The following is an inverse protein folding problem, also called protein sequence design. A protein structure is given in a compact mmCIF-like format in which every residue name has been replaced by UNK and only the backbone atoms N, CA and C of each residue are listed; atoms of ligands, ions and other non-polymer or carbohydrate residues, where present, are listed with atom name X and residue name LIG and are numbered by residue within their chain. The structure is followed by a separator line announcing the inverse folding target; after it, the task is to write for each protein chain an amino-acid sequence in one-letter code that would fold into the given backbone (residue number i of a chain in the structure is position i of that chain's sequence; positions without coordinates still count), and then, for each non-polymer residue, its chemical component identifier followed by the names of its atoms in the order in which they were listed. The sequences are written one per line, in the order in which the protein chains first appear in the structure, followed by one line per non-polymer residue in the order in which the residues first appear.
data_IF_361086069934
#
_entry.id   IF_361086069934
#
_cell.length_a   1.000
_cell.length_b   1.000
_cell.length_c   1.000
_cell.angle_alpha   90.00
_cell.angle_beta   90.00
_cell.angle_gamma   90.00
#
_symmetry.space_group_name_H-M   'P 1'
#
loop_
_entity.id
_entity.type
_entity.pdbx_description
1 polymer ?
#
# COMPACT_ATOMS: atom_id res chain seq x y z
N UNK A 1 7.78 43.00 8.92
CA UNK A 1 8.81 42.73 8.14
C UNK A 1 8.50 41.09 8.24
N UNK A 2 7.22 40.26 9.14
CA UNK A 2 8.06 38.88 9.82
C UNK A 2 6.58 38.33 9.34
N UNK A 3 5.86 38.90 8.12
CA UNK A 3 4.50 38.20 7.41
C UNK A 3 5.28 37.74 6.17
N UNK A 4 5.90 38.27 5.40
CA UNK A 4 6.93 37.52 4.32
C UNK A 4 7.67 36.71 4.73
N UNK A 5 8.58 37.01 5.57
CA UNK A 5 9.34 35.00 5.94
C UNK A 5 8.28 33.79 6.19
N UNK A 6 7.11 34.29 6.66
CA UNK A 6 6.54 33.02 7.34
C UNK A 6 5.69 32.75 6.25
N UNK A 7 5.11 32.97 4.92
CA UNK A 7 4.46 33.25 3.96
C UNK A 7 5.47 32.46 3.47
N UNK A 8 6.86 32.90 2.99
CA UNK A 8 7.68 31.91 2.37
C UNK A 8 7.98 30.76 2.91
N UNK A 9 8.67 30.06 3.72
CA UNK A 9 8.63 28.63 4.89
C UNK A 9 7.36 28.05 4.40
N UNK A 10 6.17 28.58 4.18
CA UNK A 10 5.12 27.78 3.58
C UNK A 10 4.72 26.87 2.55
N UNK A 11 5.03 28.03 1.30
CA UNK A 11 5.34 27.73 0.29
C UNK A 11 6.39 26.81 0.06
N UNK A 12 7.16 26.96 0.54
CA UNK A 12 8.61 26.08 0.25
C UNK A 12 8.01 24.58 0.84
N UNK A 13 7.41 24.80 2.24
CA UNK A 13 7.20 23.17 2.32
C UNK A 13 5.65 22.44 1.91
N UNK A 14 4.95 23.32 1.08
CA UNK A 14 4.33 23.11 0.43
C UNK A 14 4.75 22.26 -1.31
N UNK A 15 5.75 22.78 -1.45
CA UNK A 15 6.84 22.46 -2.88
C UNK A 15 7.37 20.97 -2.21
N UNK A 16 8.14 21.08 -1.11
CA UNK A 16 8.41 19.82 -0.94
C UNK A 16 7.60 18.72 -0.32
N UNK A 17 6.56 18.93 -0.08
CA UNK A 17 5.41 18.10 0.05
C UNK A 17 4.61 17.60 -1.51
N UNK A 18 4.74 18.69 -2.76
CA UNK A 18 4.78 18.06 -3.87
C UNK A 18 5.55 17.02 -4.18
N UNK A 19 7.08 17.40 -3.81
CA UNK A 19 8.13 16.20 -4.06
C UNK A 19 7.96 14.83 -3.23
N UNK A 20 7.83 15.13 -2.74
CA UNK A 20 7.11 13.84 -1.64
C UNK A 20 6.16 13.04 -2.19
N UNK A 21 4.90 13.55 -2.53
CA UNK A 21 4.09 12.84 -3.13
C UNK A 21 4.69 12.27 -4.62
N UNK A 22 5.12 12.95 -5.26
CA UNK A 22 6.42 12.43 -6.48
C UNK A 22 7.20 10.84 -6.08
N UNK A 23 8.06 11.16 -5.18
CA UNK A 23 8.29 10.23 -4.51
C UNK A 23 7.84 8.42 -3.99
N UNK A 24 6.55 9.24 -3.94
CA UNK A 24 5.56 7.99 -3.46
C UNK A 24 4.95 7.28 -4.85
N UNK A 25 4.95 8.16 -5.82
CA UNK A 25 4.17 7.32 -6.67
C UNK A 25 5.38 6.72 -7.76
N UNK A 26 6.83 7.14 -7.50
CA UNK A 26 8.45 6.71 -7.90
C UNK A 26 8.38 5.17 -7.11
N UNK A 27 7.36 4.78 -6.29
CA UNK A 27 7.73 4.03 -5.15
C UNK A 27 9.00 4.04 -4.26
N UNK A 28 9.54 5.65 -4.29
CA UNK A 28 10.65 5.84 -3.04
C UNK A 28 9.74 6.29 -2.06
N UNK A 29 8.89 5.53 -1.18
CA UNK A 29 8.43 5.56 0.02
C UNK A 29 9.34 5.87 0.79
N UNK A 30 10.42 5.34 1.06
CA UNK A 30 11.23 5.51 1.97
C UNK A 30 11.61 6.72 2.36
N UNK A 31 12.34 7.61 1.27
CA UNK A 31 12.79 8.76 0.66
C UNK A 31 11.07 9.96 0.95
N UNK A 32 10.63 9.39 0.39
CA UNK A 32 9.54 10.72 1.04
C UNK A 32 8.80 10.27 2.89
N UNK A 33 8.93 9.36 3.40
CA UNK A 33 9.21 9.55 4.74
C UNK A 33 10.40 10.59 5.60
N UNK A 34 11.78 10.26 4.87
CA UNK A 34 12.36 11.07 5.06
C UNK A 34 12.51 12.54 5.11
N UNK A 35 12.05 13.10 4.32
CA UNK A 35 11.50 13.98 3.45
C UNK A 35 10.64 15.16 4.49
N UNK A 36 9.32 14.22 4.46
CA UNK A 36 8.36 14.37 5.91
C UNK A 36 8.64 14.62 7.08
N UNK A 37 9.74 13.65 7.60
CA UNK A 37 10.08 13.80 8.67
C UNK A 37 11.17 15.05 9.10
N UNK A 38 11.76 15.28 8.20
CA UNK A 38 12.45 16.85 8.03
C UNK A 38 11.78 17.72 8.38
N UNK A 39 10.57 17.95 7.79
CA UNK A 39 9.92 19.13 7.63
C UNK A 39 8.49 18.84 8.65
N UNK A 40 8.16 17.96 8.86
CA UNK A 40 7.71 17.89 10.33
C UNK A 40 8.29 18.68 11.40
N UNK A 41 10.13 18.15 11.71
CA UNK A 41 10.71 18.61 12.53
C UNK A 41 10.64 20.11 13.11
N UNK A 42 10.51 20.99 11.67
CA UNK A 42 10.69 22.16 11.48
C UNK A 42 9.30 22.98 11.62
N UNK A 43 8.32 22.11 11.73
CA UNK A 43 6.84 22.41 11.76
C UNK A 43 6.16 22.75 13.48
N UNK A 44 5.04 23.16 12.97
CA UNK A 44 4.55 23.08 14.84
C UNK A 44 3.84 22.28 14.97
N UNK A 45 3.47 21.84 16.47
CA UNK A 45 2.22 20.59 16.88
C UNK A 45 1.11 20.29 15.39
N UNK A 46 0.40 21.60 15.21
CA UNK A 46 -0.98 20.94 14.12
C UNK A 46 -0.32 20.92 13.33
N UNK A 47 0.94 21.26 11.81
CA UNK A 47 1.36 20.95 10.78
C UNK A 47 1.96 19.76 10.81
N UNK A 48 2.90 19.27 12.11
CA UNK A 48 3.05 17.98 12.18
C UNK A 48 1.95 16.81 12.04
N UNK A 49 1.00 17.13 12.61
CA UNK A 49 0.12 16.24 12.77
C UNK A 49 -0.90 15.83 11.33
N UNK A 50 -0.78 17.08 10.44
CA UNK A 50 -1.53 17.15 9.27
C UNK A 50 -0.46 16.20 8.36
N UNK A 51 0.74 16.74 8.24
CA UNK A 51 1.91 16.31 7.33
C UNK A 51 1.65 14.50 7.74
N UNK A 52 1.45 14.14 8.44
CA UNK A 52 1.89 12.33 9.31
C UNK A 52 0.52 12.03 8.56
N UNK A 53 -0.66 12.78 8.94
CA UNK A 53 -1.99 12.45 8.03
C UNK A 53 -2.01 11.82 6.02
N UNK A 54 -1.60 13.37 5.88
CA UNK A 54 -1.07 13.01 4.32
C UNK A 54 -0.13 11.86 3.91
N UNK A 55 1.16 12.07 4.96
CA UNK A 55 2.07 11.11 4.41
C UNK A 55 1.02 9.65 4.47
N UNK A 56 0.09 8.93 5.44
CA UNK A 56 -0.46 8.03 5.89
C UNK A 56 -1.34 7.50 4.65
N UNK A 57 -2.02 8.96 4.23
CA UNK A 57 -2.64 8.78 2.93
C UNK A 57 -2.54 8.32 1.64
N UNK A 58 -1.19 8.94 1.54
CA UNK A 58 -0.10 9.04 -0.13
C UNK A 58 0.14 7.71 0.00
N UNK A 59 0.75 6.78 1.14
CA UNK A 59 1.25 5.65 1.37
C UNK A 59 0.32 4.49 1.02
N UNK A 60 -1.54 5.04 0.86
CA UNK A 60 -2.27 3.60 0.36
C UNK A 60 -2.29 3.94 -1.08
N UNK A 61 -3.23 2.84 -1.60
CA UNK A 61 -3.72 2.63 -3.10
C UNK A 61 -4.42 4.23 -3.07
N UNK A 62 -4.27 4.17 -4.77
CA UNK A 62 -4.67 5.74 -5.27
C UNK A 62 -6.35 5.78 -4.88
N UNK A 63 -6.91 4.98 -5.50
CA UNK A 63 -8.01 4.90 -4.87
C UNK A 63 -9.20 5.01 -3.41
N UNK A 64 -8.20 5.35 -2.01
CA UNK A 64 -7.75 5.29 -0.87
C UNK A 64 -7.50 6.96 -0.91
N UNK A 65 -6.56 6.87 -1.28
CA UNK A 65 -5.60 7.90 -1.09
C UNK A 65 -6.57 9.27 -1.06
N UNK A 66 -7.06 9.45 -2.01
CA UNK A 66 -7.84 10.32 -3.19
C UNK A 66 -8.75 11.04 -2.48
N UNK A 67 -9.73 9.73 -1.83
CA UNK A 67 -11.06 10.49 -1.03
C UNK A 67 -10.44 11.29 0.50
N UNK A 68 -9.36 10.52 0.80
CA UNK A 68 -8.63 10.90 2.27
C UNK A 68 -7.86 12.70 2.47
N UNK A 69 -7.18 12.51 1.00
CA UNK A 69 -6.91 13.79 0.74
C UNK A 69 -8.22 14.79 0.72
N UNK A 70 -8.86 15.03 -0.08
CA UNK A 70 -10.11 15.78 -0.29
C UNK A 70 -11.00 15.85 0.85
N UNK A 71 -10.64 14.78 2.15
CA UNK A 71 -11.27 14.75 3.20
C UNK A 71 -10.50 15.93 3.84
N UNK A 72 -9.22 15.45 4.31
CA UNK A 72 -8.61 16.28 4.78
C UNK A 72 -8.51 18.07 4.10
N UNK A 73 -8.26 18.05 3.04
CA UNK A 73 -8.74 19.38 2.80
C UNK A 73 -9.95 20.30 2.57
N UNK A 74 -10.97 19.73 3.23
CA UNK A 74 -12.25 20.02 4.09
C UNK A 74 -12.26 20.24 5.32
N UNK A 75 -11.35 19.96 6.16
CA UNK A 75 -11.65 20.20 7.58
C UNK A 75 -10.44 20.71 7.79
N UNK A 76 -9.27 21.41 7.40
CA UNK A 76 -8.32 21.92 7.21
C UNK A 76 -8.44 23.32 6.91
N UNK A 77 -7.81 24.12 7.92
CA UNK A 77 -7.66 26.24 7.41
C UNK A 77 -6.96 26.03 6.13
N UNK A 78 -6.85 27.35 5.37
CA UNK A 78 -6.26 27.92 4.65
C UNK A 78 -4.84 27.49 4.37
N UNK A 79 -3.83 27.14 5.00
CA UNK A 79 -2.43 26.97 5.51
C UNK A 79 -2.37 25.47 5.08
N UNK A 80 -3.00 24.86 6.47
CA UNK A 80 -3.43 23.26 5.54
C UNK A 80 -3.94 22.83 4.18
N UNK A 81 -4.85 23.24 3.73
CA UNK A 81 -5.53 23.26 2.33
C UNK A 81 -4.15 23.30 1.12
N UNK A 82 -3.57 24.11 1.13
CA UNK A 82 -2.34 24.58 0.03
C UNK A 82 -1.64 23.10 0.54
N UNK A 83 -0.79 22.53 1.33
CA UNK A 83 -0.17 21.34 1.91
C UNK A 83 -1.06 20.17 1.20
N UNK A 84 -1.82 19.93 1.47
CA UNK A 84 -3.13 18.98 0.67
C UNK A 84 -2.82 19.61 -0.66
N UNK A 85 -3.44 20.08 -1.28
CA UNK A 85 -3.15 21.16 -2.82
C UNK A 85 -2.14 20.15 -3.10
N UNK A 86 -0.68 20.15 -3.00
CA UNK A 86 0.58 20.15 -3.68
C UNK A 86 0.68 18.67 -3.27
N UNK A 87 -0.18 18.00 -2.55
CA UNK A 87 0.16 16.21 -2.85
C UNK A 87 -1.08 15.43 -3.34
N UNK A 88 -1.67 16.45 -4.26
CA UNK A 88 -2.76 15.82 -5.02
C UNK A 88 -1.93 14.86 -6.26
N UNK A 89 -2.33 13.95 -6.42
CA UNK A 89 -1.72 13.03 -7.17
C UNK A 89 -1.45 13.75 -8.92
N UNK A 90 -0.42 13.47 -9.78
CA UNK A 90 -0.26 14.46 -10.40
C UNK A 90 -1.32 13.88 -11.96
N UNK A 91 -1.65 12.58 -11.92
CA UNK A 91 -2.56 11.97 -12.95
C UNK A 91 -3.69 12.50 -12.48
N UNK A 92 -4.15 12.56 -11.41
CA UNK A 92 -5.41 13.29 -10.52
C UNK A 92 -5.61 14.79 -11.13
N UNK A 93 -4.54 15.69 -10.61
CA UNK A 93 -4.45 17.17 -11.27
C UNK A 93 -4.45 17.33 -12.56
N UNK A 94 -4.41 16.06 -13.21
CA UNK A 94 -4.55 15.76 -15.08
C UNK A 94 -5.43 15.33 -15.51
N UNK A 95 -6.36 14.81 -14.45
CA UNK A 95 -7.67 13.82 -14.75
C UNK A 95 -9.05 15.39 -14.35
N UNK A 96 -8.17 16.15 -13.14
CA UNK A 96 -9.72 16.88 -12.98
C UNK A 96 -9.36 18.25 -13.63
N UNK A 97 -8.01 18.75 -13.76
CA UNK A 97 -8.08 19.51 -15.17
C UNK A 97 -8.45 19.15 -16.03
N UNK A 98 -8.63 17.84 -16.77
CA UNK A 98 -9.38 17.33 -17.90
C UNK A 98 -10.45 17.83 -17.40
N UNK A 99 -11.48 17.16 -16.55
CA UNK A 99 -12.45 16.88 -16.71
C UNK A 99 -13.14 18.65 -16.55
N UNK A 100 -12.03 19.75 -15.53
CA UNK A 100 -12.39 21.18 -15.23
C UNK A 100 -12.49 21.44 -16.94
N UNK A 101 -11.88 21.22 -17.75
CA UNK A 101 -11.23 21.84 -19.44
C UNK A 101 -13.02 21.27 -19.98
N UNK A 102 -13.08 20.23 -19.66
CA UNK A 102 -14.40 19.19 -20.67
C UNK A 102 -16.08 20.17 -20.03
N UNK A 103 -16.05 20.27 -18.89
CA UNK A 103 -16.66 21.35 -18.02
C UNK A 103 -17.06 22.44 -18.94
N UNK A 104 -15.69 23.44 -18.52
CA UNK A 104 -15.74 24.44 -19.40
C UNK A 104 -16.02 24.01 -21.33
N UNK A 105 -15.59 23.49 -21.70
CA UNK A 105 -15.53 22.93 -23.32
C UNK A 105 -17.28 23.03 -23.57
N UNK A 106 -18.15 22.04 -22.68
CA UNK A 106 -19.62 21.94 -22.54
C UNK A 106 -20.12 23.31 -22.59
N UNK A 107 -19.75 24.03 -21.79
CA UNK A 107 -20.57 25.44 -20.95
C UNK A 107 -20.18 26.38 -22.46
N UNK A 108 -19.25 26.36 -22.79
CA UNK A 108 -19.24 27.15 -24.44
C UNK A 108 -19.58 26.46 -25.30
N UNK A 109 -20.24 25.43 -25.93
CA UNK A 109 -20.92 24.49 -26.54
C UNK A 109 -22.49 25.32 -26.54
N UNK A 110 -23.08 24.99 -24.93
CA UNK A 110 -24.24 25.08 -24.51
C UNK A 110 -24.18 26.78 -24.73
N UNK A 111 -23.41 27.79 -24.65
CA UNK A 111 -23.57 29.17 -25.15
C UNK A 111 -23.31 29.15 -26.98
N UNK A 112 -22.46 28.43 -27.39
CA UNK A 112 -22.62 28.68 -28.82
C UNK A 112 -23.96 28.46 -29.52
N UNK A 113 -24.50 27.47 -29.25
CA UNK A 113 -25.96 26.52 -29.23
C UNK A 113 -26.97 27.30 -29.27
N UNK A 114 -26.90 28.16 -27.98
CA UNK A 114 -27.77 29.28 -27.54
C UNK A 114 -27.74 30.70 -28.47
N UNK A 115 -26.33 31.46 -28.54
CA UNK A 115 -25.98 32.46 -29.34
C UNK A 115 -26.64 31.65 -30.92
N UNK A 116 -26.65 30.61 -31.54
CA UNK A 116 -26.83 30.40 -32.92
C UNK A 116 -28.66 29.96 -33.00
N UNK A 117 -29.14 29.44 -31.65
CA UNK A 117 -31.05 30.00 -31.69
C UNK A 117 -31.30 31.04 -31.52
N UNK A 118 -30.22 32.31 -30.78
CA UNK A 118 -30.44 33.90 -30.77
C UNK A 118 -30.08 34.44 -31.95
N UNK A 119 -29.40 33.75 -33.12
CA UNK A 119 -29.14 34.34 -34.15
C UNK A 119 -30.23 34.54 -34.68
N UNK A 120 -30.13 36.27 -35.37
CA UNK A 120 -31.31 36.70 -36.46
C UNK A 120 -31.06 35.69 -37.81
N UNK A 121 -31.92 34.72 -38.39
CA UNK A 121 -31.62 34.41 -40.08
C UNK A 121 -31.67 33.33 -39.94
N UNK A 122 -31.87 32.18 -39.75
CA UNK A 122 -31.11 30.83 -39.28
C UNK A 122 -32.69 30.32 -39.62
N UNK A 123 -33.48 30.10 -40.84
CA UNK A 123 -34.18 29.51 -41.29
C UNK A 123 -33.91 28.10 -41.55
N UNK A 124 -33.97 26.96 -41.12
CA UNK A 124 -33.23 25.68 -41.59
C UNK A 124 -34.17 24.56 -42.07
N UNK A 125 -34.42 24.35 -42.96
CA UNK A 125 -35.16 23.68 -43.76
C UNK A 125 -35.09 22.39 -43.59
N UNK A 126 -35.95 21.46 -42.59
CA UNK A 126 -35.51 20.02 -41.89
C UNK A 126 -36.05 19.59 -43.56
N UNK A 127 -35.08 19.03 -44.33
CA UNK A 127 -35.02 17.94 -45.13
C UNK A 127 -34.95 16.71 -44.42
N UNK A 128 -35.75 15.70 -43.69
CA UNK A 128 -35.87 14.65 -43.61
C UNK A 128 -34.96 13.48 -44.06
N UNK A 129 -33.86 12.95 -43.80
CA UNK A 129 -33.27 11.80 -44.25
C UNK A 129 -33.74 10.55 -44.13
N UNK A 130 -33.98 9.77 -44.86
CA UNK A 130 -34.66 8.48 -44.45
C UNK A 130 -34.07 7.65 -43.30
N UNK A 131 -34.34 7.47 -42.26
CA UNK A 131 -33.77 6.35 -41.24
C UNK A 131 -33.89 4.80 -41.51
N UNK A 132 -32.45 4.50 -42.14
CA UNK A 132 -32.44 3.62 -42.32
C UNK A 132 -32.73 1.99 -40.97
N UNK A 133 -34.06 1.56 -41.40
CA UNK A 133 -34.43 0.51 -40.11
C UNK A 133 -33.55 -0.44 -40.26
N UNK A 134 -32.48 -1.18 -39.23
CA UNK A 134 -31.92 -1.86 -38.95
C UNK A 134 -32.46 -3.45 -39.11
N UNK A 135 -32.37 -4.06 -40.05
CA UNK A 135 -33.39 -5.51 -40.47
C UNK A 135 -32.85 -6.34 -39.22
N UNK A 136 -34.00 -6.97 -39.27
CA UNK A 136 -34.38 -7.78 -38.21
C UNK A 136 -33.40 -9.30 -38.23
N UNK A 137 -32.90 -9.71 -39.66
CA UNK A 137 -31.92 -10.48 -39.48
C UNK A 137 -30.71 -10.08 -38.77
N UNK A 138 -30.51 -9.04 -38.58
CA UNK A 138 -28.96 -8.97 -37.90
C UNK A 138 -29.18 -9.31 -36.71
N UNK A 139 -30.28 -9.07 -35.89
CA UNK A 139 -30.74 -9.59 -34.57
C UNK A 139 -30.56 -10.87 -34.20
N UNK A 140 -31.48 -11.62 -35.11
CA UNK A 140 -31.29 -13.20 -35.06
C UNK A 140 -29.68 -13.96 -35.05
N UNK A 141 -28.82 -13.11 -35.94
CA UNK A 141 -27.36 -13.53 -36.07
C UNK A 141 -26.58 -13.24 -34.64
N UNK A 142 -26.83 -12.63 -34.30
CA UNK A 142 -26.04 -12.28 -32.93
C UNK A 142 -26.84 -13.52 -31.55
N UNK A 143 -28.11 -13.71 -31.66
CA UNK A 143 -28.54 -14.78 -31.10
C UNK A 143 -28.37 -15.89 -31.04
N UNK A 144 -28.09 -16.73 -32.05
CA UNK A 144 -27.09 -17.53 -32.54
C UNK A 144 -25.94 -17.80 -32.30
N UNK A 145 -24.96 -16.78 -32.44
CA UNK A 145 -23.53 -16.68 -31.90
C UNK A 145 -23.46 -17.17 -30.54
N UNK A 146 -24.24 -16.37 -29.70
CA UNK A 146 -24.03 -16.80 -28.47
C UNK A 146 -24.45 -17.55 -27.53
N UNK A 147 -25.68 -18.78 -27.95
CA UNK A 147 -25.54 -20.20 -27.94
C UNK A 147 -24.36 -20.70 -27.93
N UNK A 148 -23.42 -20.89 -29.29
CA UNK A 148 -22.35 -21.46 -29.16
C UNK A 148 -21.14 -21.39 -28.31
N UNK A 149 -21.21 -20.58 -27.76
CA UNK A 149 -19.91 -20.23 -26.71
C UNK A 149 -20.64 -20.69 -25.18
N UNK A 150 -21.81 -20.66 -25.44
CA UNK A 150 -22.42 -21.33 -23.85
C UNK A 150 -21.83 -22.53 -23.52
N UNK A 151 -22.16 -23.63 -24.24
CA UNK A 151 -22.21 -24.35 -24.35
C UNK A 151 -20.99 -25.34 -24.47
N UNK A 152 -19.98 -24.93 -24.47
CA UNK A 152 -18.69 -26.00 -23.89
C UNK A 152 -18.28 -25.50 -22.88
N UNK A 153 -18.46 -26.68 -21.92
CA UNK A 153 -18.09 -26.97 -20.37
C UNK A 153 -16.70 -27.86 -20.99
N UNK A 154 -15.76 -27.43 -20.34
CA UNK A 154 -14.70 -28.61 -20.73
C UNK A 154 -14.80 -29.55 -19.77
N UNK A 155 -14.98 -30.77 -19.87
CA UNK A 155 -14.75 -31.58 -18.51
C UNK A 155 -13.58 -32.09 -19.12
N UNK A 156 -12.41 -32.34 -18.35
CA UNK A 156 -10.81 -33.28 -18.47
C UNK A 156 -10.62 -33.27 -17.53
N UNK A 157 -11.26 -34.34 -16.57
CA UNK A 157 -10.27 -35.60 -16.09
C UNK A 157 -9.46 -36.58 -16.53
N UNK A 158 -7.87 -36.60 -16.96
CA UNK A 158 -7.31 -37.43 -16.69
C UNK A 158 -5.86 -37.62 -16.17
N UNK A 159 -5.39 -38.79 -15.17
CA UNK A 159 -4.31 -39.03 -14.93
C UNK A 159 -3.09 -39.49 -15.91
N UNK A 160 -1.92 -39.08 -15.65
CA UNK A 160 -0.72 -40.07 -15.80
C UNK A 160 0.29 -39.53 -14.81
N UNK A 161 0.84 -40.97 -14.54
CA UNK A 161 2.00 -41.07 -13.21
C UNK A 161 3.00 -41.76 -13.55
N UNK A 162 4.48 -41.21 -13.00
CA UNK A 162 5.49 -42.07 -13.10
C UNK A 162 6.67 -41.75 -13.88
N UNK A 163 7.78 -40.92 -13.23
CA UNK A 163 9.26 -41.33 -13.09
C UNK A 163 9.94 -40.46 -12.00
N UNK A 164 10.51 -41.20 -11.08
CA UNK A 164 11.67 -40.41 -9.94
C UNK A 164 13.01 -40.52 -10.92
N UNK A 165 13.06 -38.70 -10.59
CA UNK A 165 14.99 -39.21 -10.94
C UNK A 165 15.78 -37.89 -9.24
N UNK A 166 16.39 -38.41 -8.50
CA UNK A 166 17.17 -37.52 -7.59
C UNK A 166 17.31 -35.81 -8.12
N UNK A 167 17.39 -34.95 -7.10
CA UNK A 167 17.78 -33.82 -6.77
C UNK A 167 17.08 -32.82 -6.17
N UNK A 168 17.94 -32.54 -4.75
CA UNK A 168 17.12 -31.67 -4.36
C UNK A 168 16.71 -30.12 -4.44
N UNK A 169 15.58 -29.83 -4.87
CA UNK A 169 15.18 -28.85 -5.11
C UNK A 169 14.24 -27.80 -3.81
N UNK A 170 14.77 -26.71 -3.59
CA UNK A 170 13.89 -25.64 -2.60
C UNK A 170 12.97 -25.29 -3.43
N UNK A 171 11.97 -24.40 -2.44
CA UNK A 171 11.26 -23.51 -3.09
C UNK A 171 9.69 -24.26 -2.71
N UNK A 172 8.84 -23.51 -1.73
CA UNK A 172 7.28 -22.94 -1.82
C UNK A 172 6.68 -23.87 -2.36
N UNK A 173 6.53 -25.24 -2.03
CA UNK A 173 5.34 -26.15 -2.38
C UNK A 173 4.83 -26.18 -1.07
N UNK A 174 3.03 -26.80 -1.03
CA UNK A 174 2.14 -26.52 -0.25
C UNK A 174 2.79 -27.94 0.61
N UNK A 175 2.56 -28.17 1.87
CA UNK A 175 3.19 -29.18 2.53
C UNK A 175 2.13 -30.73 2.04
N UNK A 176 2.95 -31.79 1.87
CA UNK A 176 2.20 -33.02 0.98
C UNK A 176 1.17 -33.40 2.17
N UNK A 177 1.65 -33.55 3.52
CA UNK A 177 0.32 -33.98 4.23
C UNK A 177 -0.84 -32.85 4.81
N UNK A 178 -0.86 -31.44 3.55
CA UNK A 178 -1.72 -30.96 4.34
C UNK A 178 -2.76 -30.82 2.79
N UNK A 179 -2.42 -31.39 1.57
CA UNK A 179 -2.84 -31.91 0.62
C UNK A 179 -4.23 -33.13 0.86
N UNK A 180 -3.89 -33.64 1.80
CA UNK A 180 -4.95 -35.02 2.27
C UNK A 180 -6.20 -34.22 3.11
N UNK A 181 -5.41 -33.98 4.36
CA UNK A 181 -6.34 -33.22 5.21
C UNK A 181 -7.06 -32.14 4.94
N UNK A 182 -8.12 -31.84 4.24
CA UNK A 182 -9.12 -30.91 3.98
C UNK A 182 -9.26 -29.51 5.34
N UNK A 183 -8.29 -29.82 6.18
CA UNK A 183 -7.86 -28.68 7.28
C UNK A 183 -7.44 -27.08 6.79
N UNK A 184 -7.43 -26.98 5.75
CA UNK A 184 -6.68 -25.58 5.23
C UNK A 184 -7.99 -24.54 6.07
N UNK A 185 -7.64 -23.73 6.69
CA UNK A 185 -8.72 -22.21 6.74
C UNK A 185 -8.05 -21.33 5.48
N UNK A 186 -8.97 -20.43 5.47
CA UNK A 186 -9.29 -19.38 4.17
C UNK A 186 -7.94 -19.27 3.54
N UNK A 187 -6.67 -19.39 4.29
CA UNK A 187 -5.23 -18.48 3.62
C UNK A 187 -4.53 -20.18 3.39
N UNK A 188 -5.40 -21.04 3.41
CA UNK A 188 -4.18 -22.83 2.86
C UNK A 188 -2.99 -23.50 3.42
N UNK A 189 -2.90 -22.60 4.99
CA UNK A 189 -1.67 -23.11 5.89
C UNK A 189 -2.31 -23.63 6.95
N UNK A 190 -1.27 -24.74 7.41
CA UNK A 190 -1.74 -25.56 8.34
C UNK A 190 -1.22 -25.27 9.80
N UNK A 191 -1.49 -25.22 10.85
CA UNK A 191 -0.72 -24.98 12.07
C UNK A 191 0.59 -25.32 12.17
N UNK A 192 0.57 -26.51 11.24
CA UNK A 192 2.41 -27.10 12.07
C UNK A 192 2.97 -26.49 10.55
N UNK A 193 3.11 -26.28 9.30
CA UNK A 193 3.31 -25.55 8.41
C UNK A 193 4.05 -23.70 9.30
N UNK A 194 2.51 -23.40 9.82
CA UNK A 194 2.63 -21.72 11.04
C UNK A 194 3.86 -22.38 11.90
N UNK A 195 3.70 -23.69 12.19
CA UNK A 195 5.26 -23.63 13.55
C UNK A 195 6.47 -23.74 12.86
N UNK A 196 6.55 -24.50 11.61
CA UNK A 196 7.44 -24.70 11.14
C UNK A 196 8.01 -23.28 9.82
N UNK A 197 7.01 -22.33 10.23
CA UNK A 197 7.67 -20.55 9.88
C UNK A 197 8.75 -20.50 10.63
N UNK A 198 9.90 -20.13 10.06
CA UNK A 198 11.31 -19.44 11.09
C UNK A 198 10.40 -18.13 12.39
N UNK A 199 11.42 -18.27 13.46
CA UNK A 199 10.98 -17.30 14.35
C UNK A 199 10.35 -15.59 13.87
N UNK A 200 11.12 -15.32 13.48
CA UNK A 200 11.89 -13.82 13.08
C UNK A 200 10.69 -13.82 11.54
N UNK A 201 10.48 -14.88 10.82
CA UNK A 201 9.98 -14.73 9.38
C UNK A 201 8.54 -14.01 9.83
N UNK A 202 7.69 -12.68 9.11
CA UNK A 202 6.64 -11.98 9.10
C UNK A 202 7.04 -10.84 10.43
N UNK A 203 8.17 -10.84 10.84
CA UNK A 203 8.23 -9.58 11.58
C UNK A 203 8.94 -8.63 10.68
N UNK A 204 8.86 -6.48 11.27
CA UNK A 204 9.00 -6.22 10.72
C UNK A 204 11.26 -6.29 10.94
N UNK A 205 11.86 -5.15 10.23
CA UNK A 205 12.84 -5.08 10.56
C UNK A 205 13.27 -4.47 12.13
N UNK A 206 14.23 -5.37 12.84
CA UNK A 206 14.59 -5.19 13.97
C UNK A 206 15.15 -3.46 14.48
N UNK A 207 15.68 -2.51 13.47
CA UNK A 207 16.68 -1.85 13.91
C UNK A 207 14.97 -0.25 13.97
N UNK A 208 15.96 0.29 15.22
CA UNK A 208 15.35 1.26 16.17
C UNK A 208 14.38 2.33 14.79
N UNK A 209 14.54 2.66 14.03
CA UNK A 209 14.34 3.83 13.15
C UNK A 209 13.85 3.10 12.26
N UNK A 210 13.71 2.04 11.97
CA UNK A 210 13.60 1.41 10.63
C UNK A 210 12.15 0.97 10.81
N UNK A 211 11.92 -0.42 11.46
CA UNK A 211 10.42 -0.92 11.56
C UNK A 211 9.65 -1.44 10.38
N UNK A 212 10.22 -1.37 9.33
CA UNK A 212 9.61 -1.32 8.09
C UNK A 212 9.38 -2.95 7.65
N UNK A 213 8.17 -3.58 7.15
CA UNK A 213 7.97 -5.19 6.72
C UNK A 213 9.53 -5.18 5.68
N UNK A 214 9.76 -6.68 6.09
CA UNK A 214 11.21 -6.90 5.57
C UNK A 214 11.20 -7.98 3.81
N UNK A 215 12.13 -7.87 2.97
CA UNK A 215 11.79 -8.65 1.65
C UNK A 215 11.42 -9.99 2.22
N UNK A 216 11.30 -11.00 1.34
CA UNK A 216 10.88 -12.06 0.94
C UNK A 216 12.11 -12.73 1.08
N UNK A 217 13.23 -12.44 0.65
CA UNK A 217 14.15 -12.72 0.56
C UNK A 217 15.66 -12.08 1.76
N UNK A 218 14.98 -11.40 2.80
CA UNK A 218 15.07 -10.99 4.01
C UNK A 218 14.85 -12.38 4.89
N UNK A 219 13.64 -12.36 4.70
CA UNK A 219 13.11 -13.37 5.61
C UNK A 219 13.34 -14.91 5.27
N UNK A 220 13.78 -15.22 4.26
CA UNK A 220 14.40 -16.58 3.93
C UNK A 220 15.77 -16.82 4.67
N UNK A 221 16.63 -15.78 4.66
CA UNK A 221 18.13 -16.35 5.31
C UNK A 221 17.92 -16.96 6.23
N UNK A 222 18.85 -18.20 6.02
CA UNK A 222 19.78 -19.12 6.92
C UNK A 222 19.71 -18.35 8.49
N UNK A 223 20.56 -17.61 8.31
CA UNK A 223 20.52 -16.43 9.49
C UNK A 223 20.04 -15.37 9.62
N UNK A 224 18.64 -15.40 9.93
CA UNK A 224 17.87 -14.21 10.14
C UNK A 224 18.32 -13.49 11.50
N UNK A 225 18.94 -12.47 11.27
CA UNK A 225 19.36 -11.58 12.49
C UNK A 225 18.03 -10.52 12.12
N UNK A 226 16.75 -10.60 12.14
CA UNK A 226 16.11 -9.31 11.61
C UNK A 226 15.69 -8.16 11.44
N UNK A 227 17.17 -7.83 10.42
CA UNK A 227 17.42 -6.65 9.63
C UNK A 227 17.20 -6.94 8.12
N UNK A 228 16.73 -5.69 7.51
CA UNK A 228 16.00 -5.55 6.36
C UNK A 228 17.42 -5.17 5.75
N UNK A 229 17.48 -5.84 4.33
CA UNK A 229 18.66 -5.47 3.29
C UNK A 229 19.39 -4.27 3.85
N UNK A 230 18.44 -2.50 3.35
CA UNK A 230 19.39 -1.35 3.86
C UNK A 230 19.68 -1.23 5.00
N UNK A 231 19.15 -1.66 6.76
CA UNK A 231 19.77 -1.68 7.70
C UNK A 231 20.92 -2.31 7.49
N UNK A 232 21.18 -3.44 6.85
CA UNK A 232 22.10 -4.13 6.94
C UNK A 232 23.58 -3.62 6.33
N UNK A 233 23.03 -3.05 4.85
CA UNK A 233 23.82 -2.59 4.09
C UNK A 233 24.71 -1.19 4.95
N UNK A 234 23.41 -0.43 5.54
CA UNK A 234 24.18 0.65 6.45
C UNK A 234 25.03 0.32 7.64
N UNK A 235 25.45 -1.29 8.37
CA UNK A 235 26.54 -1.59 8.93
C UNK A 235 25.12 -1.50 10.29
N UNK A 236 23.84 -1.56 10.02
CA UNK A 236 23.21 -1.79 11.47
C UNK A 236 23.46 -3.15 12.21
N UNK A 237 23.82 -3.58 13.92
CA UNK A 237 23.69 -4.56 13.71
C UNK A 237 22.44 -5.08 14.60
N UNK A 238 22.44 -6.72 14.03
CA UNK A 238 21.21 -7.01 14.10
C UNK A 238 20.94 -7.69 15.58
N UNK A 239 19.79 -8.51 15.25
CA UNK A 239 19.28 -9.83 16.75
C UNK A 239 20.84 -10.72 16.36
N UNK A 240 21.33 -10.96 17.83
CA UNK A 240 22.07 -11.87 17.51
C UNK A 240 21.81 -13.42 17.03
N UNK A 241 22.81 -13.37 16.20
CA UNK A 241 22.36 -15.25 15.73
C UNK A 241 22.67 -16.26 16.39
N UNK A 242 21.88 -17.00 16.86
CA UNK A 242 22.02 -18.52 17.91
C UNK A 242 21.96 -19.27 17.21
N UNK A 243 22.45 -20.31 17.71
CA UNK A 243 22.87 -21.36 17.15
C UNK A 243 21.77 -22.45 16.47
N UNK A 244 21.68 -23.24 16.18
CA UNK A 244 20.77 -24.06 15.19
C UNK A 244 19.87 -24.71 16.02
N UNK A 245 20.10 -25.18 17.39
CA UNK A 245 19.79 -25.94 17.84
C UNK A 245 18.83 -24.96 18.96
N UNK A 246 18.49 -23.72 18.95
CA UNK A 246 18.04 -22.26 19.57
C UNK A 246 16.34 -23.05 19.00
N UNK A 247 15.45 -22.94 20.52
CA UNK A 247 13.67 -22.72 20.07
C UNK A 247 13.02 -21.62 19.66
N UNK A 248 12.22 -21.64 19.22
CA UNK A 248 11.53 -20.47 18.31
C UNK A 248 11.20 -19.47 19.88
N UNK A 249 11.32 -19.89 21.30
CA UNK A 249 11.10 -19.02 22.30
C UNK A 249 12.50 -18.01 22.55
N UNK A 250 13.69 -18.21 22.70
CA UNK A 250 14.79 -18.36 22.55
C UNK A 250 15.24 -17.13 21.77
N UNK A 251 15.08 -17.50 20.13
CA UNK A 251 15.29 -16.43 18.95
C UNK A 251 14.14 -15.25 19.63
N UNK A 252 12.94 -15.42 19.66
CA UNK A 252 12.07 -14.22 19.97
C UNK A 252 12.26 -13.54 21.84
N UNK A 253 12.84 -14.31 22.84
CA UNK A 253 13.37 -13.68 23.76
C UNK A 253 14.88 -12.72 23.19
N UNK A 254 15.64 -13.15 22.48
CA UNK A 254 16.92 -12.62 22.19
C UNK A 254 16.49 -10.68 21.06
N UNK A 255 15.10 -11.41 20.22
CA UNK A 255 14.21 -9.76 19.74
C UNK A 255 14.35 -8.80 20.92
N UNK A 256 13.85 -9.58 21.81
CA UNK A 256 13.18 -8.83 22.73
C UNK A 256 14.25 -7.90 23.67
N UNK A 257 15.08 -8.64 23.72
CA UNK A 257 16.29 -8.37 24.61
C UNK A 257 17.20 -7.31 23.50
N UNK A 258 17.13 -7.16 22.22
CA UNK A 258 17.87 -6.75 21.20
C UNK A 258 16.92 -5.26 21.23
N UNK A 259 15.38 -5.61 21.09
CA UNK A 259 14.59 -4.02 21.25
C UNK A 259 14.81 -3.30 22.53
N UNK A 260 14.72 -4.43 23.62
CA UNK A 260 15.15 -3.19 25.05
C UNK A 260 16.58 -2.71 25.19
N UNK A 261 17.40 -2.87 24.95
CA UNK A 261 19.09 -2.45 24.78
C UNK A 261 19.16 -1.86 23.86
N UNK A 262 18.24 -1.56 22.46
CA UNK A 262 18.66 -0.40 21.11
C UNK A 262 17.55 0.61 21.51
N UNK A 263 16.89 0.73 22.66
CA UNK A 263 15.43 1.83 22.66
C UNK A 263 16.44 2.67 23.76
N UNK A 264 16.06 3.89 23.23
CA UNK A 264 16.23 5.09 24.38
C UNK A 264 15.17 5.14 25.61
N UNK A 265 14.26 5.10 25.19
CA UNK A 265 12.78 5.02 26.39
C UNK A 265 12.64 3.66 26.30
N UNK A 266 11.67 3.70 27.61
CA UNK A 266 10.06 2.66 27.75
C UNK A 266 9.54 2.67 26.99
N UNK A 267 8.92 3.85 26.63
CA UNK A 267 8.11 4.44 25.74
C UNK A 267 8.24 3.65 24.27
N UNK A 268 9.58 3.51 23.80
CA UNK A 268 9.88 3.16 22.42
C UNK A 268 10.26 1.92 22.25
N UNK A 269 10.45 0.97 23.36
CA UNK A 269 10.80 -0.28 23.52
C UNK A 269 9.12 -1.03 23.19
N UNK A 270 8.43 -0.30 23.94
CA UNK A 270 7.01 -0.60 24.34
C UNK A 270 6.19 -0.44 22.56
N UNK A 271 6.57 0.52 22.30
CA UNK A 271 5.87 0.67 20.66
C UNK A 271 6.92 -0.28 19.48
N UNK A 272 7.58 -0.42 20.01
CA UNK A 272 8.65 -1.43 18.92
C UNK A 272 7.69 -2.65 19.13
N UNK A 273 7.65 -3.21 20.19
CA UNK A 273 7.09 -4.33 20.44
C UNK A 273 5.34 -4.68 19.95
N UNK A 274 5.11 -3.29 20.26
CA UNK A 274 3.66 -3.31 20.02
C UNK A 274 3.18 -3.18 18.75
N UNK A 275 4.42 -2.86 17.80
CA UNK A 275 4.78 -3.28 16.38
C UNK A 275 4.71 -4.46 15.82
N UNK A 276 5.63 -5.42 16.57
CA UNK A 276 5.74 -7.12 16.47
C UNK A 276 4.65 -7.21 16.45
N UNK A 277 3.63 -7.51 18.19
CA UNK A 277 2.50 -8.09 18.15
C UNK A 277 1.55 -8.07 17.28
N UNK A 278 1.29 -7.20 16.38
CA UNK A 278 0.50 -7.43 15.10
C UNK A 278 0.96 -8.09 14.23
N UNK A 279 2.27 -8.73 14.07
CA UNK A 279 2.61 -9.52 13.25
C UNK A 279 2.88 -11.13 13.58
N UNK A 280 3.31 -11.72 15.73
CA UNK A 280 3.13 -12.23 15.87
C UNK A 280 1.89 -13.61 15.87
N UNK A 281 2.70 -14.62 15.93
CA UNK A 281 1.56 -15.91 16.15
C UNK A 281 0.98 -15.50 17.71
N UNK A 282 -0.23 -16.06 17.45
CA UNK A 282 -0.56 -16.58 18.87
C UNK A 282 0.20 -16.91 20.36
N UNK A 283 0.48 -18.00 19.56
CA UNK A 283 1.75 -18.69 20.39
C UNK A 283 2.63 -17.95 20.91
N UNK A 284 3.25 -16.92 20.05
CA UNK A 284 4.43 -16.45 20.02
C UNK A 284 4.25 -14.49 20.90
N UNK A 285 2.80 -14.44 21.25
CA UNK A 285 2.29 -13.01 22.01
C UNK A 285 2.76 -13.91 23.71
N UNK A 286 2.25 -15.20 24.25
CA UNK A 286 2.61 -15.44 25.48
C UNK A 286 4.04 -15.42 25.36
N UNK A 287 4.76 -15.96 25.01
CA UNK A 287 6.27 -15.27 24.96
C UNK A 287 6.82 -14.28 25.64
N UNK A 288 6.43 -13.40 24.80
CA UNK A 288 6.77 -12.05 24.29
C UNK A 288 5.85 -11.23 25.54
N UNK A 289 4.64 -11.69 26.42
CA UNK A 289 4.10 -10.81 26.98
C UNK A 289 4.29 -11.75 28.68
N UNK A 290 5.09 -12.97 28.82
CA UNK A 290 5.75 -12.76 29.81
C UNK A 290 6.98 -12.35 29.89
N UNK A 291 7.85 -12.30 28.91
CA UNK A 291 9.44 -11.40 28.97
C UNK A 291 8.79 -9.83 29.02
N UNK A 292 7.65 -9.49 28.69
CA UNK A 292 7.78 -7.80 28.73
C UNK A 292 7.26 -7.45 30.40
N UNK A 293 6.20 -8.59 31.10
CA UNK A 293 5.89 -8.31 32.49
C UNK A 293 7.18 -8.53 33.25
N UNK A 294 8.07 -9.06 32.84
CA UNK A 294 9.80 -9.22 33.70
C UNK A 294 10.68 -8.18 33.50
N UNK A 295 10.43 -7.28 32.84
CA UNK A 295 10.96 -5.58 32.44
C UNK A 295 10.82 -4.65 33.54
N UNK A 296 12.04 -3.97 33.91
CA UNK A 296 11.49 -2.88 34.76
C UNK A 296 10.94 -1.73 33.67
N UNK A 297 9.83 -1.21 34.99
CA UNK A 297 9.33 -0.24 34.26
C UNK A 297 10.05 1.03 33.43
#
# INVERSE_FOLDING_TARGET
MNTQTAETTKLDAAEEMGQVAELIERGATREARRRTARLADAADVMTRALLGEILTALEKHPAVAVPRLRHLWKVTDEDGRALVEACAPHAERRAEAAKQAERMAQSTRAERREYARRRPGAVVTSQGTPQQQRSQRATDNDTATRRYFAERDDHATADVRDASRHGAEPEGRPCTACVRDRATREDGVCDDCRRAVAPMRGLPCVAAACGVERSTRDQQRSHDDGLCEDCRDSGTAGVAILPATATRAEVLIARCEYIAATSATADERNARLNRDWRCLLTGDRFTVSDWHARQPA
#
